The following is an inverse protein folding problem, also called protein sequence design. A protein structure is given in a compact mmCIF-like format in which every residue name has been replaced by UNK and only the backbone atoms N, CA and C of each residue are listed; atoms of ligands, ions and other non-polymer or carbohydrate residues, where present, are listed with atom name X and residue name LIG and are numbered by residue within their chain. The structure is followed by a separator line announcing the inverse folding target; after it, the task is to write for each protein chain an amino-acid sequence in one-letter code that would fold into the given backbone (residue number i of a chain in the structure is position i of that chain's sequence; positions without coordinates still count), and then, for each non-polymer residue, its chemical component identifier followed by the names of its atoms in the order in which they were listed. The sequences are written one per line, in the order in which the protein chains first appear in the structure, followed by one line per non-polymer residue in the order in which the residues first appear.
data_IF_761679157987
#
_entry.id   IF_761679157987
#
_cell.length_a   1.000
_cell.length_b   1.000
_cell.length_c   1.000
_cell.angle_alpha   90.00
_cell.angle_beta   90.00
_cell.angle_gamma   90.00
#
_symmetry.space_group_name_H-M   'P 1'
#
loop_
_entity.id
_entity.type
_entity.pdbx_description
1 polymer ?
#
# COMPACT_ATOMS: atom_id res chain seq x y z
N UNK A 1 -47.74 -2.76 -1.06
CA UNK A 1 -45.74 -1.90 -1.83
C UNK A 1 -45.07 -1.69 -0.57
N UNK A 2 -45.54 -0.79 0.70
CA UNK A 2 -44.43 -0.07 1.33
C UNK A 2 -44.07 -1.15 2.52
N UNK A 3 -44.93 -2.22 2.74
CA UNK A 3 -44.72 -3.24 3.92
C UNK A 3 -43.75 -4.30 3.31
N UNK A 4 -44.08 -4.38 1.97
CA UNK A 4 -43.14 -5.57 1.20
C UNK A 4 -41.61 -5.19 1.06
N UNK A 5 -41.22 -3.94 0.86
CA UNK A 5 -40.03 -3.04 0.76
C UNK A 5 -39.24 -3.13 2.53
N UNK A 6 -40.54 -2.47 3.57
CA UNK A 6 -39.76 -3.02 4.94
C UNK A 6 -38.94 -4.09 5.23
N UNK A 7 -40.04 -5.05 4.97
CA UNK A 7 -40.24 -6.43 4.92
C UNK A 7 -38.47 -7.21 4.43
N UNK A 8 -38.54 -6.79 3.14
CA UNK A 8 -37.16 -6.99 2.35
C UNK A 8 -35.87 -6.05 3.06
N UNK A 9 -35.96 -4.91 3.50
CA UNK A 9 -34.95 -4.29 4.20
C UNK A 9 -35.03 -4.72 5.57
N UNK A 10 -35.66 -5.85 6.32
CA UNK A 10 -35.61 -6.24 7.63
C UNK A 10 -34.75 -7.76 7.23
N UNK A 11 -35.25 -8.11 6.09
CA UNK A 11 -34.12 -9.82 5.72
C UNK A 11 -32.78 -9.70 5.18
N UNK A 12 -32.25 -8.49 4.83
CA UNK A 12 -31.48 -8.07 4.51
C UNK A 12 -30.55 -7.38 5.41
N UNK A 13 -31.09 -6.76 6.35
CA UNK A 13 -30.12 -6.08 7.73
C UNK A 13 -29.65 -7.53 8.34
N UNK A 14 -30.87 -8.71 8.46
CA UNK A 14 -30.51 -10.00 9.20
C UNK A 14 -29.48 -10.74 8.82
N UNK A 15 -29.39 -10.54 7.41
CA UNK A 15 -28.23 -11.09 6.75
C UNK A 15 -27.23 -10.72 6.60
N UNK A 16 -27.19 -9.53 6.50
CA UNK A 16 -26.17 -9.00 6.65
C UNK A 16 -24.87 -9.20 8.31
N UNK A 17 -26.04 -9.52 9.35
CA UNK A 17 -25.58 -9.46 11.04
C UNK A 17 -25.23 -10.98 11.26
N UNK A 18 -25.23 -11.79 9.59
CA UNK A 18 -24.51 -12.90 9.98
C UNK A 18 -23.41 -13.14 9.11
N UNK A 19 -23.04 -12.37 8.25
CA UNK A 19 -21.59 -12.67 8.33
C UNK A 19 -20.62 -12.89 9.14
N UNK A 20 -20.13 -13.87 9.53
CA UNK A 20 -19.29 -14.15 10.20
C UNK A 20 -18.06 -13.26 9.89
N UNK A 21 -17.34 -12.41 10.85
CA UNK A 21 -16.94 -11.11 10.45
C UNK A 21 -15.57 -12.41 10.94
N UNK A 22 -14.88 -12.94 9.76
CA UNK A 22 -13.17 -13.65 10.05
C UNK A 22 -12.93 -12.64 9.43
N UNK A 23 -11.60 -13.08 10.64
CA UNK A 23 -10.84 -11.90 11.32
C UNK A 23 -9.55 -13.11 10.60
N UNK A 24 -9.27 -13.63 9.28
CA UNK A 24 -8.54 -13.36 8.10
C UNK A 24 -7.40 -12.16 7.58
N UNK A 25 -6.48 -12.19 7.48
CA UNK A 25 -5.36 -11.42 7.34
C UNK A 25 -5.64 -11.13 5.58
N UNK A 26 -5.37 -10.11 4.75
CA UNK A 26 -5.48 -10.30 3.46
C UNK A 26 -4.78 -11.28 2.87
N UNK A 27 -5.66 -11.86 1.62
CA UNK A 27 -5.27 -13.03 0.80
C UNK A 27 -3.77 -12.40 0.25
N UNK A 28 -2.86 -13.17 -0.26
CA UNK A 28 -1.74 -12.38 -1.48
C UNK A 28 -2.41 -12.00 -2.47
N UNK A 29 -3.27 -13.08 -2.64
CA UNK A 29 -4.21 -12.21 -3.99
C UNK A 29 -5.11 -10.67 -3.95
N UNK A 30 -5.64 -10.66 -2.63
CA UNK A 30 -6.18 -9.29 -2.45
C UNK A 30 -4.79 -8.53 -2.20
N UNK A 31 -4.19 -8.64 -2.07
CA UNK A 31 -2.45 -7.81 -1.47
C UNK A 31 -1.96 -6.98 -2.99
N UNK A 32 -2.21 -8.24 -4.22
CA UNK A 32 -1.54 -7.50 -5.16
C UNK A 32 -2.82 -7.24 -6.05
N UNK A 33 -3.83 -7.67 -5.68
CA UNK A 33 -5.42 -6.77 -6.47
C UNK A 33 -5.12 -5.72 -6.01
N UNK A 34 -4.83 -5.06 -5.21
CA UNK A 34 -5.01 -3.63 -4.08
C UNK A 34 -3.39 -3.10 -4.84
N UNK A 35 -2.21 -3.69 -5.04
CA UNK A 35 -1.17 -2.93 -5.58
C UNK A 35 -1.49 -2.72 -7.31
N UNK A 36 -1.78 -3.63 -7.70
CA UNK A 36 -2.37 -3.42 -9.11
C UNK A 36 -3.27 -2.41 -9.23
N UNK A 37 -4.68 -2.10 -8.80
CA UNK A 37 -5.16 -0.95 -8.91
C UNK A 37 -3.99 0.17 -8.51
N UNK A 38 -3.10 0.49 -7.27
CA UNK A 38 -2.20 1.45 -7.76
C UNK A 38 -1.58 1.97 -8.82
N UNK A 39 -1.03 0.60 -9.30
CA UNK A 39 -0.31 0.64 -10.94
C UNK A 39 -0.66 1.52 -11.79
N UNK A 40 -2.34 1.55 -11.66
CA UNK A 40 -3.04 1.46 -12.90
C UNK A 40 -3.35 3.02 -12.96
N UNK A 41 -3.29 3.71 -11.55
CA UNK A 41 -3.60 4.85 -11.61
C UNK A 41 -2.06 6.04 -11.70
N UNK A 42 -1.29 5.66 -11.36
CA UNK A 42 -0.05 5.78 -11.20
C UNK A 42 0.91 5.65 -12.83
N UNK A 43 0.96 4.58 -13.25
CA UNK A 43 1.46 4.56 -14.28
C UNK A 43 1.31 5.54 -15.46
N UNK A 44 0.09 5.66 -15.69
CA UNK A 44 -0.03 6.35 -16.69
C UNK A 44 0.23 8.36 -16.19
N UNK A 45 0.99 8.12 -15.55
CA UNK A 45 1.70 9.76 -15.39
C UNK A 45 2.76 9.49 -14.88
N UNK A 46 3.84 8.53 -15.69
CA UNK A 46 4.65 8.84 -15.49
C UNK A 46 5.40 7.34 -17.25
N UNK A 47 5.41 8.14 -18.17
CA UNK A 47 4.80 7.57 -19.20
C UNK A 47 6.19 6.64 -19.82
N UNK A 48 7.51 6.94 -19.23
CA UNK A 48 9.22 6.10 -19.34
C UNK A 48 9.11 5.22 -18.60
N UNK A 49 8.17 5.08 -17.46
CA UNK A 49 8.17 3.28 -16.33
C UNK A 49 7.57 2.60 -17.34
N UNK A 50 7.79 1.51 -17.98
CA UNK A 50 7.65 -0.05 -18.46
C UNK A 50 6.74 -0.53 -17.48
N UNK A 51 5.65 -1.63 -17.91
CA UNK A 51 5.80 -2.45 -16.91
C UNK A 51 6.71 -3.49 -16.13
N UNK A 52 7.30 -3.46 -17.21
CA UNK A 52 8.91 -4.23 -16.58
C UNK A 52 9.67 -3.34 -15.87
N UNK A 53 9.61 -2.09 -15.82
CA UNK A 53 10.35 -1.51 -14.56
C UNK A 53 9.11 -1.49 -13.36
N UNK A 54 8.23 -1.69 -13.48
CA UNK A 54 7.50 -1.02 -12.41
C UNK A 54 7.46 -3.30 -11.49
N UNK A 55 7.51 -4.57 -12.32
CA UNK A 55 7.43 -5.28 -11.80
C UNK A 55 9.00 -5.46 -11.26
N UNK A 56 9.75 -4.94 -12.08
CA UNK A 56 11.33 -4.88 -11.23
C UNK A 56 11.52 -4.04 -9.63
N UNK A 57 10.28 -3.18 -9.72
CA UNK A 57 10.06 -2.30 -8.57
C UNK A 57 9.55 -3.06 -7.34
N UNK A 58 8.71 -3.95 -7.81
CA UNK A 58 7.77 -4.97 -6.92
C UNK A 58 8.83 -5.74 -6.41
N UNK A 59 9.75 -6.29 -6.97
CA UNK A 59 10.47 -7.20 -6.38
C UNK A 59 11.87 -6.80 -6.09
N UNK A 60 12.45 -5.40 -5.75
CA UNK A 60 12.99 -4.76 -4.96
C UNK A 60 13.87 -3.97 -5.86
N UNK A 61 13.84 -3.99 -6.95
CA UNK A 61 15.00 -3.32 -7.98
C UNK A 61 14.50 -2.00 -8.24
N UNK A 62 14.92 -1.05 -7.87
CA UNK A 62 14.52 0.27 -7.89
C UNK A 62 15.28 1.05 -8.02
N UNK A 63 15.38 1.55 -9.29
CA UNK A 63 16.37 2.42 -10.34
C UNK A 63 16.36 4.00 -9.41
N UNK A 64 17.63 3.93 -9.60
CA UNK A 64 17.77 5.91 -8.85
C UNK A 64 17.18 6.61 -10.20
N UNK A 65 15.89 7.04 -11.06
CA UNK A 65 15.76 7.50 -11.87
C UNK A 65 14.46 8.50 -10.98
N UNK A 66 14.21 9.68 -11.73
CA UNK A 66 13.39 10.96 -11.57
C UNK A 66 12.37 10.10 -11.51
N UNK A 67 11.92 9.76 -12.51
CA UNK A 67 10.53 9.13 -13.02
C UNK A 67 10.46 8.10 -11.86
N UNK A 68 11.14 7.27 -11.36
CA UNK A 68 10.23 6.07 -10.87
C UNK A 68 10.16 6.25 -9.13
N UNK A 69 11.23 7.76 -9.20
CA UNK A 69 11.08 8.34 -7.29
C UNK A 69 9.80 8.69 -7.31
N UNK A 70 9.56 9.39 -8.15
CA UNK A 70 8.01 10.31 -8.65
C UNK A 70 6.99 8.85 -8.37
N UNK A 71 7.06 8.04 -9.33
CA UNK A 71 6.11 6.96 -9.25
C UNK A 71 6.07 6.27 -7.81
N UNK A 72 6.60 5.91 -7.05
CA UNK A 72 7.04 5.73 -5.58
C UNK A 72 5.78 6.55 -4.91
N UNK A 73 6.20 7.64 -4.75
CA UNK A 73 5.75 9.35 -4.36
C UNK A 73 3.83 8.53 -5.00
N UNK A 74 4.17 8.48 -6.19
CA UNK A 74 2.87 8.80 -6.13
C UNK A 74 1.88 7.24 -5.50
N UNK A 75 2.40 6.05 -5.92
CA UNK A 75 2.00 4.88 -4.63
C UNK A 75 1.95 4.84 -3.37
N UNK A 76 3.05 5.85 -2.66
CA UNK A 76 2.89 5.81 -1.10
C UNK A 76 1.38 6.80 -0.94
N UNK A 77 1.43 7.94 -1.59
CA UNK A 77 0.25 9.12 -1.60
C UNK A 77 -0.73 7.77 -1.71
N UNK A 78 -0.99 7.12 -2.60
CA UNK A 78 -2.58 5.96 -2.73
C UNK A 78 -2.42 5.32 -1.40
N UNK A 79 -1.27 4.76 -1.28
CA UNK A 79 -1.63 3.73 0.19
C UNK A 79 -1.42 4.41 1.19
N UNK A 80 -1.78 5.84 1.33
CA UNK A 80 -1.90 7.69 2.16
C UNK A 80 -0.56 6.67 3.44
N UNK A 81 0.32 6.29 2.72
CA UNK A 81 1.60 6.10 3.67
C UNK A 81 2.35 7.11 3.83
N UNK A 82 2.13 8.40 2.55
CA UNK A 82 2.71 9.70 2.77
C UNK A 82 1.61 10.44 2.03
N UNK A 83 2.20 11.69 2.69
CA UNK A 83 1.22 12.70 2.03
C UNK A 83 2.27 14.12 2.23
N UNK A 84 2.43 14.68 0.56
CA UNK A 84 3.43 15.80 0.55
C UNK A 84 4.43 16.00 1.16
N UNK A 85 5.28 14.46 0.94
CA UNK A 85 6.85 13.89 1.42
C UNK A 85 6.64 13.70 2.81
N UNK A 86 6.02 14.18 3.25
CA UNK A 86 5.79 13.82 4.99
C UNK A 86 5.66 12.29 5.05
N UNK A 87 6.18 11.30 5.80
CA UNK A 87 5.96 10.08 6.41
C UNK A 87 4.88 10.02 7.34
N UNK A 88 3.94 8.97 7.20
CA UNK A 88 2.66 9.15 8.14
C UNK A 88 2.88 7.78 8.87
N UNK A 89 3.72 7.49 9.72
CA UNK A 89 3.95 6.29 10.39
C UNK A 89 3.16 5.85 10.64
N UNK A 90 1.81 5.93 11.91
CA UNK A 90 1.06 5.29 12.08
C UNK A 90 0.09 4.60 11.10
N UNK A 91 -0.33 5.40 10.05
CA UNK A 91 -0.74 5.31 8.86
C UNK A 91 -0.44 3.76 8.12
N UNK A 92 1.08 4.05 7.94
CA UNK A 92 2.02 2.80 7.28
C UNK A 92 1.80 1.40 8.22
N UNK A 93 1.63 1.69 9.41
CA UNK A 93 1.02 0.34 10.29
C UNK A 93 0.37 -0.07 10.13
N UNK A 94 -0.87 0.68 10.05
CA UNK A 94 -2.53 0.66 9.81
C UNK A 94 -2.52 -0.32 8.32
N UNK A 95 -1.95 0.44 7.39
CA UNK A 95 -1.68 -0.35 6.04
C UNK A 95 -0.76 -1.57 5.81
N UNK A 96 -0.09 -1.86 6.61
CA UNK A 96 0.64 -3.35 7.20
C UNK A 96 -0.57 -3.82 7.13
N UNK A 97 -1.43 -3.66 8.47
CA UNK A 97 -2.36 -4.53 8.93
C UNK A 97 -3.51 -4.73 7.92
N UNK A 98 -3.82 -4.17 7.38
CA UNK A 98 -5.04 -4.34 5.47
C UNK A 98 -4.70 -5.04 4.76
N UNK A 99 -2.96 -4.87 4.16
CA UNK A 99 -2.73 -4.77 3.12
C UNK A 99 -1.82 -6.06 3.03
N UNK A 100 -1.52 -6.53 4.01
CA UNK A 100 -0.33 -7.59 4.35
C UNK A 100 -0.79 -9.09 4.62
N UNK A 101 -0.35 -10.16 4.24
CA UNK A 101 -0.76 -11.23 4.40
C UNK A 101 -0.32 -11.33 6.02
N UNK A 102 -1.01 -12.25 6.63
CA UNK A 102 -0.17 -12.48 8.13
C UNK A 102 0.99 -12.78 8.62
N UNK A 103 1.73 -13.55 7.83
CA UNK A 103 3.34 -14.23 7.42
C UNK A 103 3.80 -12.55 7.15
N UNK A 104 3.46 -11.77 7.10
CA UNK A 104 4.52 -10.73 6.00
C UNK A 104 5.28 -9.60 7.20
N UNK A 105 3.24 -8.85 7.91
CA UNK A 105 3.18 -8.29 9.11
C UNK A 105 4.17 -7.82 10.08
N UNK A 106 4.90 -8.87 10.72
CA UNK A 106 5.57 -8.63 11.59
C UNK A 106 6.56 -7.96 11.37
N UNK A 107 7.26 -8.53 10.00
CA UNK A 107 8.58 -7.75 9.72
C UNK A 107 8.89 -6.63 8.68
N UNK A 108 7.56 -6.66 8.30
CA UNK A 108 6.91 -5.35 7.60
C UNK A 108 7.16 -3.67 9.24
N UNK A 109 6.12 -4.30 9.80
CA UNK A 109 6.18 -3.43 11.28
C UNK A 109 7.63 -2.89 11.29
N UNK A 110 8.61 -4.00 11.97
CA UNK A 110 9.85 -3.77 12.12
C UNK A 110 10.66 -3.39 11.08
N UNK A 111 10.55 -3.20 9.52
CA UNK A 111 11.13 -2.67 8.78
C UNK A 111 10.49 -0.74 9.00
N UNK A 112 9.82 -0.46 8.96
CA UNK A 112 8.86 0.68 9.73
C UNK A 112 9.25 0.71 10.71
N UNK A 113 9.35 0.62 11.40
CA UNK A 113 9.57 0.83 12.63
C UNK A 113 11.36 1.48 12.52
N UNK A 114 12.20 0.22 12.02
CA UNK A 114 13.65 1.05 11.79
C UNK A 114 14.03 2.54 10.62
N UNK A 115 12.80 2.63 9.39
CA UNK A 115 13.27 3.45 9.02
C UNK A 115 12.08 4.63 8.87
N UNK A 116 11.63 4.75 9.85
CA UNK A 116 10.35 5.80 10.46
C UNK A 116 11.18 7.81 10.80
N UNK A 117 12.42 7.56 10.85
CA UNK A 117 13.73 8.59 10.59
C UNK A 117 13.90 9.03 9.07
N UNK A 118 13.88 7.99 8.52
CA UNK A 118 15.17 7.69 6.87
C UNK A 118 14.72 8.85 6.34
N UNK A 119 13.56 9.74 5.56
CA UNK A 119 13.85 11.02 5.21
C UNK A 119 12.91 11.99 5.74
N UNK A 120 13.80 12.39 7.20
CA UNK A 120 13.90 13.61 8.10
C UNK A 120 14.68 14.50 7.20
N UNK A 121 14.05 15.39 6.88
CA UNK A 121 14.84 16.94 6.42
C UNK A 121 14.94 17.07 4.96
N UNK A 122 14.42 15.85 4.46
CA UNK A 122 14.64 15.75 3.23
C UNK A 122 12.96 16.75 2.00
N UNK A 123 13.39 17.80 1.11
CA UNK A 123 12.65 18.42 0.96
C UNK A 123 11.91 18.30 -0.09
N UNK A 124 12.26 17.25 -1.13
CA UNK A 124 11.59 16.68 -2.21
C UNK A 124 11.08 15.39 -1.93
N UNK A 125 9.64 15.66 -2.17
CA UNK A 125 8.92 14.14 -2.06
C UNK A 125 9.05 13.43 -2.83
N UNK A 126 9.62 13.17 -3.85
CA UNK A 126 9.97 11.50 -4.69
C UNK A 126 11.02 11.55 -4.15
N UNK A 127 12.12 12.31 -3.45
CA UNK A 127 13.61 11.90 -2.79
C UNK A 127 13.02 11.24 -1.42
N UNK A 128 11.86 12.10 -0.89
CA UNK A 128 11.60 11.45 0.50
C UNK A 128 10.90 10.10 0.33
N UNK A 129 10.11 9.70 0.01
CA UNK A 129 9.45 8.19 -0.67
C UNK A 129 10.60 7.26 -1.15
N UNK A 130 11.03 7.81 -2.19
CA UNK A 130 12.03 6.84 -2.36
C UNK A 130 13.20 6.73 -1.38
N UNK A 131 13.42 7.21 -0.42
CA UNK A 131 14.91 7.13 0.56
C UNK A 131 13.92 6.20 1.44
N UNK A 132 12.36 6.46 2.01
CA UNK A 132 11.74 5.52 3.25
C UNK A 132 11.81 4.32 2.17
N UNK A 133 11.40 4.17 0.59
CA UNK A 133 11.39 2.75 -0.02
C UNK A 133 12.61 2.19 0.25
N UNK A 134 14.04 2.51 -0.38
CA UNK A 134 14.95 1.92 -0.39
C UNK A 134 15.59 1.69 1.11
N UNK A 135 15.13 2.91 1.89
CA UNK A 135 15.34 1.74 3.60
C UNK A 135 14.52 0.99 4.02
N UNK A 136 13.27 0.54 3.40
CA UNK A 136 12.49 -0.51 3.88
C UNK A 136 12.93 -1.82 3.23
N UNK A 137 13.49 -1.78 1.96
CA UNK A 137 13.93 -2.79 1.04
C UNK A 137 15.13 -3.26 1.99
N UNK A 138 16.03 -2.65 2.46
CA UNK A 138 17.25 -3.12 3.05
C UNK A 138 17.07 -3.18 4.91
N UNK A 139 15.54 -3.30 4.99
CA UNK A 139 15.18 -3.97 6.50
C UNK A 139 14.55 -5.11 6.25
N UNK A 140 13.68 -5.38 5.22
CA UNK A 140 13.21 -6.69 5.32
C UNK A 140 13.50 -7.65 4.36
N UNK A 141 13.37 -8.94 3.95
CA UNK A 141 13.60 -10.31 3.71
C UNK A 141 12.50 -10.20 2.80
N UNK A 142 10.95 -10.47 2.90
CA UNK A 142 10.13 -10.63 1.52
C UNK A 142 9.74 -8.86 1.24
N UNK A 143 10.74 -8.83 0.27
CA UNK A 143 10.21 -7.05 -0.04
C UNK A 143 9.06 -7.59 -1.09
N UNK A 144 7.61 -6.62 -1.33
CA UNK A 144 6.77 -6.24 -2.33
C UNK A 144 6.16 -4.57 -2.31
N UNK A 145 6.10 -4.52 -3.83
CA UNK A 145 5.72 -2.89 -3.87
C UNK A 145 4.61 -3.06 -4.72
N UNK A 146 3.26 -2.12 -5.12
CA UNK A 146 2.47 -2.32 -6.02
C UNK A 146 3.54 -1.39 -7.74
#
# INVERSE_FOLDING_TARGET
MKYTLLSVCFAVSLWLLRMPMSRAGATEEQMYAAGKMMRQVCLPKFPKITEEVADGIRNGVIPDDKDVKCYVNCIMEMMQTIKKGKFLYESTLKQVDIMMPDNYKDEYRQGVNLCKDAAVGIKNNCDAAYTLLICLKGKIKVFVFP
#
